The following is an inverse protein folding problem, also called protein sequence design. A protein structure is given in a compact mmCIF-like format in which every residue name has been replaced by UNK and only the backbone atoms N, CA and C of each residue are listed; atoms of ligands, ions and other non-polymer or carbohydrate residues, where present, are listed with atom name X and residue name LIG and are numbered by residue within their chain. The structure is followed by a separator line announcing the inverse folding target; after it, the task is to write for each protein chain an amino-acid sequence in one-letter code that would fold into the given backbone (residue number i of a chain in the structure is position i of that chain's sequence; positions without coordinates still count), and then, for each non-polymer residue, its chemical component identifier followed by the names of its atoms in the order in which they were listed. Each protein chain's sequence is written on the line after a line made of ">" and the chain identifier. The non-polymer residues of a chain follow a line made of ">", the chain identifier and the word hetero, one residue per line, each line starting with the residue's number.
data_IF_588306994949
#
_entry.id   IF_588306994949
#
_cell.length_a   1.000
_cell.length_b   1.000
_cell.length_c   1.000
_cell.angle_alpha   90.00
_cell.angle_beta   90.00
_cell.angle_gamma   90.00
#
_symmetry.space_group_name_H-M   'P 1'
#
loop_
_entity.id
_entity.type
_entity.pdbx_description
1 polymer ?
#
# COMPACT_ATOMS: atom_id res chain seq x y z
N UNK A 1 -35.85 -2.38 -38.96
CA UNK A 1 -34.49 -1.64 -37.74
C UNK A 1 -33.89 -2.57 -36.74
N UNK A 2 -32.39 -2.86 -37.08
CA UNK A 2 -31.22 -3.49 -36.48
C UNK A 2 -30.69 -2.37 -35.61
N UNK A 3 -31.19 -2.97 -34.27
CA UNK A 3 -31.06 -2.50 -32.43
C UNK A 3 -29.49 -3.26 -32.09
N UNK A 4 -28.11 -2.39 -32.83
CA UNK A 4 -27.00 -3.08 -32.35
C UNK A 4 -26.84 -2.12 -30.49
N UNK A 5 -27.14 -3.01 -29.61
CA UNK A 5 -26.50 -3.06 -28.31
C UNK A 5 -25.16 -3.46 -28.41
N UNK A 6 -24.22 -2.35 -28.33
CA UNK A 6 -22.75 -2.16 -27.90
C UNK A 6 -22.73 -2.50 -26.58
N UNK A 7 -23.03 -3.51 -25.64
CA UNK A 7 -22.55 -3.59 -24.40
C UNK A 7 -20.83 -2.52 -23.98
N UNK A 8 -20.57 -1.81 -23.42
CA UNK A 8 -19.20 -1.33 -23.00
C UNK A 8 -18.19 -2.62 -22.31
N UNK A 9 -17.65 -3.19 -22.56
CA UNK A 9 -16.53 -3.87 -22.86
C UNK A 9 -15.81 -2.76 -21.66
N UNK A 10 -15.37 -2.92 -20.29
CA UNK A 10 -14.96 -2.26 -19.46
C UNK A 10 -12.88 -2.86 -19.82
N UNK A 11 -12.67 -1.75 -20.58
CA UNK A 11 -11.00 -2.03 -20.24
C UNK A 11 -10.37 -1.91 -19.31
N UNK A 12 -10.29 -3.43 -18.96
CA UNK A 12 -9.33 -3.63 -17.76
C UNK A 12 -8.05 -3.98 -18.25
N UNK A 13 -7.55 -2.56 -17.98
CA UNK A 13 -6.03 -1.96 -17.97
C UNK A 13 -5.34 -2.34 -17.02
N UNK A 14 -5.19 -4.34 -17.03
CA UNK A 14 -4.51 -4.49 -16.09
C UNK A 14 -2.84 -5.20 -16.36
N UNK A 15 -1.84 -5.25 -16.34
CA UNK A 15 -0.42 -5.90 -16.24
C UNK A 15 -0.90 -6.95 -14.96
N UNK A 16 -1.60 -7.98 -15.26
CA UNK A 16 -1.41 -9.28 -14.17
C UNK A 16 -3.12 -9.63 -14.03
N UNK A 17 -3.23 -10.89 -13.73
CA UNK A 17 -4.51 -11.84 -13.42
C UNK A 17 -5.01 -11.58 -12.02
N UNK A 18 -4.87 -10.21 -11.05
CA UNK A 18 -4.69 -9.89 -10.27
C UNK A 18 -6.13 -8.28 -10.04
N UNK A 19 -6.53 -8.61 -9.04
CA UNK A 19 -7.48 -7.66 -8.60
C UNK A 19 -6.38 -5.87 -8.34
N UNK A 20 -7.39 -4.80 -9.23
CA UNK A 20 -5.93 -3.40 -8.89
C UNK A 20 -6.58 -2.70 -7.99
N UNK A 21 -5.44 -2.41 -6.98
CA UNK A 21 -5.53 -1.43 -5.98
C UNK A 21 -6.12 0.12 -6.53
N UNK A 22 -5.43 0.14 -7.42
CA UNK A 22 -6.65 1.56 -8.27
C UNK A 22 -7.73 1.22 -8.22
N UNK A 23 -8.45 0.60 -9.38
CA UNK A 23 -9.14 0.76 -10.13
C UNK A 23 -10.56 0.19 -8.63
N UNK A 24 -10.09 -0.49 -7.39
CA UNK A 24 -10.62 -0.86 -6.22
C UNK A 24 -10.99 0.86 -5.81
N UNK A 25 -9.84 1.65 -5.24
CA UNK A 25 -9.74 2.74 -4.54
C UNK A 25 -10.68 3.50 -5.83
N UNK A 26 -10.62 3.78 -6.67
CA UNK A 26 -11.46 4.48 -8.02
C UNK A 26 -13.02 4.43 -7.47
N UNK A 27 -13.52 2.68 -7.82
CA UNK A 27 -14.69 2.06 -7.50
C UNK A 27 -15.42 2.66 -5.85
N UNK A 28 -14.62 2.69 -5.24
CA UNK A 28 -14.85 3.34 -3.51
C UNK A 28 -14.98 4.59 -3.70
N UNK A 29 -13.63 5.41 -4.27
CA UNK A 29 -14.21 6.97 -4.35
C UNK A 29 -15.89 7.31 -4.82
N UNK A 30 -16.11 6.72 -5.81
CA UNK A 30 -17.28 6.53 -6.76
C UNK A 30 -18.31 6.11 -5.83
N UNK A 31 -18.29 5.72 -5.19
CA UNK A 31 -19.68 4.96 -3.86
C UNK A 31 -19.33 6.02 -2.85
N UNK A 32 -18.70 6.63 -2.34
CA UNK A 32 -18.41 7.68 -1.36
C UNK A 32 -19.05 8.27 -1.58
N UNK A 33 -18.45 9.36 -3.00
CA UNK A 33 -19.65 10.34 -3.40
C UNK A 33 -20.73 10.19 -3.52
N UNK A 34 -21.45 9.17 -3.50
CA UNK A 34 -22.94 8.92 -3.26
C UNK A 34 -23.76 8.41 -2.43
N UNK A 35 -22.76 8.10 -1.77
CA UNK A 35 -22.77 8.19 -0.22
C UNK A 35 -22.65 9.01 0.89
N UNK A 36 -21.78 9.83 0.98
CA UNK A 36 -21.56 11.33 1.41
C UNK A 36 -22.20 12.31 1.10
N UNK A 37 -22.61 13.13 2.00
CA UNK A 37 -22.61 14.67 1.94
C UNK A 37 -20.95 14.83 2.00
N UNK A 38 -20.71 16.93 1.45
CA UNK A 38 -19.58 17.01 1.13
C UNK A 38 -18.80 17.87 2.70
N UNK A 39 -19.55 17.61 3.65
CA UNK A 39 -18.94 18.19 4.88
C UNK A 39 -18.89 16.64 5.30
N UNK A 40 -19.44 16.01 5.24
CA UNK A 40 -19.05 14.47 5.58
C UNK A 40 -17.57 14.01 5.06
N UNK A 41 -17.66 14.19 3.53
CA UNK A 41 -16.54 13.75 2.87
C UNK A 41 -14.99 14.21 3.50
N UNK A 42 -15.53 15.98 4.01
CA UNK A 42 -14.30 16.21 4.35
C UNK A 42 -13.70 16.18 6.06
N UNK A 43 -14.51 15.38 6.69
CA UNK A 43 -14.26 14.78 8.03
C UNK A 43 -14.45 13.52 8.41
N UNK A 44 -14.25 12.56 7.24
CA UNK A 44 -13.76 11.15 6.97
C UNK A 44 -12.41 10.88 8.13
N UNK A 45 -12.90 9.62 8.83
CA UNK A 45 -11.45 9.33 9.67
C UNK A 45 -10.75 8.51 8.55
N UNK A 46 -9.76 7.21 8.83
CA UNK A 46 -9.61 6.22 8.31
C UNK A 46 -10.41 4.98 8.31
N UNK A 47 -10.69 5.41 10.25
CA UNK A 47 -11.86 3.89 10.81
C UNK A 47 -13.20 4.19 9.72
N UNK A 48 -13.34 5.31 9.52
CA UNK A 48 -15.17 5.49 9.03
C UNK A 48 -14.97 4.88 7.66
N UNK A 49 -13.85 4.85 6.87
CA UNK A 49 -13.74 4.65 5.42
C UNK A 49 -13.58 3.29 6.01
N UNK A 50 -12.31 2.48 7.01
CA UNK A 50 -12.42 0.98 6.90
C UNK A 50 -13.92 0.61 6.94
N UNK A 51 -14.58 0.96 7.79
CA UNK A 51 -16.36 0.29 8.41
C UNK A 51 -16.66 0.22 6.90
N UNK A 52 -16.73 1.57 5.95
CA UNK A 52 -17.38 1.46 4.38
C UNK A 52 -17.21 0.82 3.74
N UNK A 53 -16.06 0.02 3.83
CA UNK A 53 -15.45 -0.98 2.56
C UNK A 53 -16.38 -2.38 2.94
N UNK A 54 -16.82 -3.31 1.52
CA UNK A 54 -17.55 -4.11 1.70
C UNK A 54 -16.03 -5.37 2.12
N UNK A 55 -16.47 -6.64 1.86
CA UNK A 55 -15.56 -7.25 2.50
C UNK A 55 -13.90 -7.88 1.24
N UNK A 56 -14.67 -7.71 -0.05
CA UNK A 56 -13.95 -7.84 -1.52
C UNK A 56 -12.61 -6.67 -1.27
N UNK A 57 -13.42 -5.95 -1.07
CA UNK A 57 -12.37 -4.47 -1.35
C UNK A 57 -11.41 -4.11 -0.05
N UNK A 58 -12.01 -4.53 1.17
CA UNK A 58 -11.04 -5.10 2.10
C UNK A 58 -9.95 -6.24 1.73
N UNK A 59 -10.25 -7.35 1.04
CA UNK A 59 -9.22 -7.88 1.22
C UNK A 59 -8.35 -7.86 -0.26
N UNK A 60 -8.78 -7.37 -1.17
CA UNK A 60 -7.90 -6.56 -2.55
C UNK A 60 -7.44 -5.38 -1.62
N UNK A 61 -7.67 -4.35 -0.71
CA UNK A 61 -6.44 -3.41 -0.43
C UNK A 61 -5.51 -4.39 0.92
N UNK A 62 -6.03 -5.40 2.10
CA UNK A 62 -5.03 -6.17 3.11
C UNK A 62 -3.99 -6.51 2.21
N UNK A 63 -4.13 -7.11 0.57
CA UNK A 63 -3.60 -7.98 0.03
C UNK A 63 -2.32 -7.84 -1.49
N UNK A 64 -3.32 -6.61 -2.47
CA UNK A 64 -3.06 -6.71 -3.33
C UNK A 64 -1.56 -5.16 -3.85
N UNK A 65 -1.42 -4.84 -2.69
CA UNK A 65 -0.69 -3.57 -2.78
C UNK A 65 0.84 -4.19 -3.03
N UNK A 66 1.37 -4.47 -2.75
CA UNK A 66 2.64 -5.74 -2.75
C UNK A 66 2.71 -6.86 -3.14
N UNK A 67 2.93 -7.26 -4.07
CA UNK A 67 3.05 -9.15 -4.08
C UNK A 67 4.42 -9.33 -4.52
N UNK A 68 4.80 -10.89 -4.12
CA UNK A 68 6.09 -11.56 -4.50
C UNK A 68 5.48 -13.01 -3.78
N UNK A 69 6.55 -13.84 -4.75
CA UNK A 69 6.87 -15.28 -4.66
C UNK A 69 8.03 -15.33 -3.62
N UNK A 70 8.17 -16.15 -2.78
CA UNK A 70 9.36 -16.50 -1.91
C UNK A 70 9.42 -18.49 -2.28
N UNK A 71 10.95 -18.13 -2.42
CA UNK A 71 10.62 -20.22 -2.55
C UNK A 71 11.11 -21.23 -1.14
N UNK A 72 11.43 -20.40 0.13
CA UNK A 72 11.37 -21.07 0.79
C UNK A 72 10.43 -19.78 2.05
N UNK A 73 9.59 -21.30 3.58
CA UNK A 73 9.09 -20.29 4.10
C UNK A 73 9.85 -19.18 5.29
N UNK A 74 8.79 -17.93 5.77
CA UNK A 74 9.65 -16.60 5.93
C UNK A 74 8.85 -16.27 6.95
N UNK A 75 9.52 -15.44 7.76
CA UNK A 75 8.84 -14.57 8.84
C UNK A 75 9.01 -13.06 7.82
N UNK A 76 7.70 -12.32 7.85
CA UNK A 76 7.93 -11.52 7.31
C UNK A 76 7.45 -10.29 8.45
N UNK A 77 8.73 -9.14 8.41
CA UNK A 77 8.57 -8.21 9.08
C UNK A 77 8.68 -6.94 8.52
N UNK A 78 6.82 -5.98 9.11
CA UNK A 78 6.64 -4.77 8.63
C UNK A 78 6.85 -3.84 9.48
N UNK A 79 7.87 -3.19 9.00
CA UNK A 79 8.61 -1.94 9.91
C UNK A 79 7.72 -0.72 9.36
N UNK A 80 6.74 -0.24 10.26
CA UNK A 80 6.11 0.59 10.51
C UNK A 80 5.89 1.97 10.85
N UNK A 81 6.00 3.08 10.65
CA UNK A 81 5.28 4.35 11.15
C UNK A 81 4.38 4.75 11.59
N UNK A 82 4.96 4.72 13.30
CA UNK A 82 3.83 4.66 14.37
C UNK A 82 2.99 5.73 14.69
N UNK A 83 3.15 6.97 13.80
CA UNK A 83 2.41 7.87 13.80
C UNK A 83 0.82 7.87 13.27
N UNK A 84 1.24 6.42 11.75
CA UNK A 84 0.40 6.38 11.71
C UNK A 84 -1.13 5.61 12.54
N UNK A 85 -1.14 5.58 13.62
CA UNK A 85 -1.84 4.90 14.81
C UNK A 85 -2.60 3.65 14.70
N UNK A 86 -3.39 3.25 13.68
CA UNK A 86 -4.14 1.96 13.84
C UNK A 86 -4.29 1.47 12.34
N UNK A 87 -3.25 2.50 11.52
CA UNK A 87 -2.65 2.16 10.08
C UNK A 87 -1.49 1.76 9.70
N UNK A 88 -1.26 0.44 8.78
CA UNK A 88 -2.33 -0.13 7.94
C UNK A 88 -3.44 -0.73 9.02
N UNK A 89 -4.38 -0.77 8.05
CA UNK A 89 -5.62 -1.64 8.77
C UNK A 89 -5.24 -3.19 8.89
N UNK A 90 -5.22 -3.82 8.09
CA UNK A 90 -4.76 -4.92 7.57
C UNK A 90 -3.72 -5.59 8.36
N UNK A 91 -2.73 -5.34 9.08
CA UNK A 91 -2.17 -5.75 10.15
C UNK A 91 -2.82 -5.99 11.58
N UNK A 92 -3.48 -5.04 11.64
CA UNK A 92 -4.33 -5.68 12.61
C UNK A 92 -5.01 -6.55 13.41
N UNK A 93 -4.85 -7.63 11.73
CA UNK A 93 -5.61 -8.98 12.26
C UNK A 93 -4.56 -10.00 11.34
N UNK A 94 -5.45 -10.92 10.73
CA UNK A 94 -4.55 -11.73 9.84
C UNK A 94 -3.24 -12.73 10.34
N UNK A 95 -3.03 -12.82 11.96
CA UNK A 95 -1.99 -13.82 11.94
C UNK A 95 -0.34 -12.66 12.01
N UNK A 96 -0.91 -11.46 11.70
CA UNK A 96 0.22 -10.21 12.23
C UNK A 96 0.14 -10.14 13.63
N UNK A 97 1.68 -10.10 14.20
CA UNK A 97 1.58 -9.92 15.63
C UNK A 97 2.38 -8.61 16.65
N UNK A 98 1.93 -7.71 17.03
CA UNK A 98 3.44 -6.55 17.57
C UNK A 98 3.98 -7.34 17.62
N UNK A 99 5.47 -6.90 17.73
CA UNK A 99 6.50 -7.74 18.67
C UNK A 99 7.06 -6.52 19.78
N UNK A 100 6.32 -5.54 19.68
CA UNK A 100 6.77 -4.94 20.95
C UNK A 100 8.04 -4.08 20.61
N UNK A 101 8.63 -4.22 19.42
CA UNK A 101 9.87 -3.19 18.94
C UNK A 101 9.42 -2.30 18.89
N UNK A 102 10.22 -1.37 19.45
CA UNK A 102 10.30 0.09 18.69
C UNK A 102 12.06 0.73 18.34
N UNK A 103 11.83 1.11 17.06
CA UNK A 103 13.29 1.74 17.12
C UNK A 103 13.00 2.91 16.53
N UNK A 104 14.30 4.17 16.27
CA UNK A 104 14.13 5.19 15.31
C UNK A 104 14.96 5.04 14.22
N UNK A 105 14.62 5.57 12.83
CA UNK A 105 15.06 5.44 11.75
C UNK A 105 14.85 6.62 11.35
N UNK A 106 16.08 7.76 11.09
CA UNK A 106 16.30 9.03 11.48
C UNK A 106 15.43 9.89 12.06
N UNK A 107 14.34 10.39 11.81
CA UNK A 107 13.22 11.26 13.02
C UNK A 107 11.69 10.46 13.17
N UNK A 108 12.08 9.22 12.52
CA UNK A 108 10.56 8.46 12.20
C UNK A 108 10.96 7.61 13.20
N UNK A 109 9.95 7.29 14.49
CA UNK A 109 9.65 5.99 15.65
C UNK A 109 8.81 5.00 14.88
N UNK A 110 9.26 3.57 14.84
CA UNK A 110 8.77 2.64 13.80
C UNK A 110 8.44 1.61 14.67
N UNK A 111 7.65 0.76 14.83
CA UNK A 111 7.21 -0.63 15.23
C UNK A 111 7.21 -1.41 14.57
N UNK A 112 7.42 -2.97 14.57
CA UNK A 112 7.33 -3.95 14.28
C UNK A 112 6.18 -4.99 14.38
N UNK A 113 5.80 -5.35 12.86
CA UNK A 113 5.03 -6.19 13.06
C UNK A 113 5.55 -7.92 12.23
N UNK A 114 5.16 -8.62 12.68
CA UNK A 114 5.52 -10.26 12.64
C UNK A 114 4.25 -11.19 11.95
N UNK A 115 4.09 -11.73 10.96
CA UNK A 115 3.88 -12.79 10.58
C UNK A 115 4.61 -13.78 9.79
N UNK A 116 4.34 -15.01 9.80
CA UNK A 116 4.97 -16.35 8.89
C UNK A 116 4.24 -16.63 7.58
N UNK A 117 4.79 -16.73 6.92
CA UNK A 117 4.12 -17.04 5.75
C UNK A 117 5.18 -18.69 5.17
N UNK A 118 4.18 -19.97 4.72
CA UNK A 118 4.86 -20.89 4.02
C UNK A 118 5.79 -20.31 2.16
N UNK A 119 6.58 -21.25 1.72
CA UNK A 119 7.29 -20.80 0.49
C UNK A 119 5.85 -20.44 -0.24
N UNK A 120 5.90 -19.82 -1.25
CA UNK A 120 5.05 -19.40 -2.30
C UNK A 120 4.29 -17.76 -1.90
N UNK A 121 3.38 -17.83 -2.60
CA UNK A 121 2.93 -16.19 -2.77
C UNK A 121 2.46 -15.33 -1.67
N UNK A 122 3.17 -14.44 -1.22
CA UNK A 122 3.08 -13.11 -0.09
C UNK A 122 2.39 -12.21 -0.74
N UNK A 123 1.29 -11.41 -0.59
CA UNK A 123 0.30 -10.50 -0.60
C UNK A 123 0.76 -9.28 0.56
N UNK A 124 1.30 -8.31 0.05
CA UNK A 124 1.11 -7.09 1.68
C UNK A 124 -0.56 -6.01 0.87
N UNK A 125 -0.78 -5.44 1.81
CA UNK A 125 -2.29 -4.63 1.53
C UNK A 125 -1.48 -3.12 1.75
N UNK A 126 -2.42 -2.09 1.37
CA UNK A 126 -2.32 -0.67 1.12
C UNK A 126 -1.40 -0.09 2.58
N UNK A 127 -0.82 1.21 2.17
CA UNK A 127 0.06 1.59 3.54
C UNK A 127 -0.61 1.99 4.40
N UNK A 128 -2.32 2.97 4.00
CA UNK A 128 -3.12 3.49 4.84
C UNK A 128 -4.61 4.12 3.73
N UNK A 129 -5.45 3.87 4.60
CA UNK A 129 -6.82 4.54 3.95
C UNK A 129 -6.61 6.42 4.10
N UNK A 130 -5.70 6.73 4.83
CA UNK A 130 -5.45 7.91 5.34
C UNK A 130 -4.19 8.58 4.42
N UNK A 131 -3.99 9.68 5.09
CA UNK A 131 -2.70 10.82 3.86
C UNK A 131 -1.90 10.66 5.08
N UNK A 132 -0.68 10.50 4.54
CA UNK A 132 0.60 10.89 5.44
C UNK A 132 1.41 9.66 5.95
N UNK A 133 2.78 9.75 6.61
CA UNK A 133 3.24 8.63 7.48
C UNK A 133 4.45 8.21 6.32
N UNK A 134 5.39 8.05 7.09
CA UNK A 134 6.42 6.96 5.87
C UNK A 134 5.47 5.56 5.21
N UNK A 135 6.06 5.25 4.18
CA UNK A 135 5.71 3.53 3.63
C UNK A 135 5.91 3.08 4.53
N UNK A 136 5.19 1.69 4.76
CA UNK A 136 6.08 0.33 5.57
C UNK A 136 7.47 0.01 4.69
N UNK A 137 8.30 -1.06 5.45
CA UNK A 137 9.15 -1.35 4.85
C UNK A 137 9.30 -2.93 4.73
N UNK A 138 9.00 -3.70 4.39
CA UNK A 138 8.90 -5.38 4.60
C UNK A 138 10.33 -5.62 4.26
N UNK A 139 10.23 -6.39 5.26
CA UNK A 139 11.72 -7.36 5.93
C UNK A 139 10.99 -8.99 6.09
N UNK A 140 12.52 -9.63 5.18
CA UNK A 140 11.94 -11.18 5.15
C UNK A 140 13.41 -11.66 5.30
N UNK A 141 12.83 -12.92 6.61
CA UNK A 141 13.88 -13.47 7.30
C UNK A 141 13.37 -15.04 6.94
N UNK A 142 14.61 -16.08 6.78
CA UNK A 142 13.79 -17.57 6.53
C UNK A 142 13.42 -18.29 7.91
N UNK A 143 12.46 -19.03 7.90
CA UNK A 143 12.11 -19.47 9.38
C UNK A 143 13.39 -20.70 9.29
N UNK A 144 13.69 -21.39 8.67
CA UNK A 144 14.77 -22.34 8.99
C UNK A 144 16.32 -21.56 9.10
N UNK A 145 17.10 -21.94 9.78
CA UNK A 145 18.42 -21.45 9.50
C UNK A 145 19.43 -22.30 8.64
N UNK A 146 19.73 -21.83 7.50
CA UNK A 146 20.64 -21.93 6.55
C UNK A 146 19.64 -21.62 5.13
N UNK A 147 18.46 -21.63 5.21
CA UNK A 147 17.52 -21.43 3.91
C UNK A 147 18.01 -20.11 3.41
N UNK A 148 18.46 -19.63 2.11
CA UNK A 148 18.44 -18.95 1.04
C UNK A 148 17.05 -18.20 0.36
N UNK A 149 17.04 -17.06 0.85
CA UNK A 149 15.40 -17.12 0.18
C UNK A 149 15.78 -15.90 -1.19
N UNK A 150 15.02 -16.52 -1.90
CA UNK A 150 15.10 -15.80 -3.46
C UNK A 150 13.28 -15.41 -3.74
N UNK A 151 13.19 -14.45 -4.02
CA UNK A 151 12.07 -13.41 -4.07
C UNK A 151 12.32 -13.39 -5.50
N UNK A 152 10.80 -13.78 -6.42
CA UNK A 152 10.69 -13.61 -7.80
C UNK A 152 8.87 -13.06 -8.02
N UNK A 153 8.70 -12.94 -9.38
CA UNK A 153 7.10 -12.36 -9.37
C UNK A 153 6.77 -10.99 -8.63
N UNK A 154 7.91 -10.29 -8.44
CA UNK A 154 7.68 -9.07 -7.70
C UNK A 154 6.40 -7.66 -9.05
N UNK A 155 5.55 -7.75 -7.76
CA UNK A 155 5.18 -6.55 -8.20
C UNK A 155 4.21 -5.45 -6.99
N UNK A 156 4.16 -4.23 -7.55
CA UNK A 156 4.30 -3.87 -8.77
C UNK A 156 6.00 -3.50 -9.42
N UNK A 157 6.06 -3.05 -10.78
CA UNK A 157 7.09 -3.49 -11.47
C UNK A 157 8.23 -2.77 -11.28
N UNK A 158 8.02 -1.63 -10.03
CA UNK A 158 9.12 -0.78 -9.48
C UNK A 158 9.71 -1.41 -8.22
N UNK A 159 8.97 -2.05 -7.46
CA UNK A 159 9.53 -2.87 -6.34
C UNK A 159 10.42 -3.57 -6.41
N UNK A 160 11.63 -3.96 -5.24
CA UNK A 160 12.65 -4.50 -5.73
C UNK A 160 13.21 -5.23 -4.64
N UNK A 161 13.45 -6.37 -4.48
CA UNK A 161 14.40 -7.23 -2.99
C UNK A 161 15.26 -7.27 -3.38
N UNK A 162 16.17 -6.76 -2.12
CA UNK A 162 17.64 -6.79 -1.98
C UNK A 162 18.16 -7.39 -0.95
N UNK A 163 19.12 -7.65 -0.70
CA UNK A 163 20.10 -8.20 0.98
C UNK A 163 19.68 -6.81 1.63
N UNK A 164 19.49 -7.28 2.90
CA UNK A 164 19.57 -6.03 4.14
C UNK A 164 21.42 -5.85 4.34
N UNK A 165 21.55 -4.70 4.24
CA UNK A 165 22.66 -4.34 4.73
C UNK A 165 22.84 -2.57 4.91
N UNK A 166 23.76 -2.25 6.04
CA UNK A 166 23.97 -1.03 5.96
C UNK A 166 24.32 -0.52 4.65
N UNK A 167 23.86 0.75 4.29
CA UNK A 167 23.95 1.50 3.04
C UNK A 167 22.63 1.15 1.90
N UNK A 168 22.20 -0.28 2.41
CA UNK A 168 20.69 -0.32 1.43
C UNK A 168 19.83 0.56 0.90
N UNK A 169 19.06 0.74 0.05
CA UNK A 169 18.15 1.96 0.34
C UNK A 169 17.19 1.72 0.76
N UNK A 170 16.13 1.95 1.15
CA UNK A 170 14.87 1.86 2.00
C UNK A 170 13.73 1.68 0.94
N UNK A 171 13.52 3.08 -0.04
CA UNK A 171 12.55 2.79 -0.93
C UNK A 171 13.44 2.88 -2.31
N UNK A 172 12.77 2.46 -3.60
CA UNK A 172 13.36 2.59 -4.83
C UNK A 172 13.20 3.99 -5.78
N UNK A 173 12.15 4.89 -4.94
CA UNK A 173 11.91 6.42 -5.33
C UNK A 173 12.62 7.64 -4.38
N UNK A 174 13.55 6.54 -3.29
CA UNK A 174 14.34 7.72 -2.69
C UNK A 174 15.54 7.67 -2.67
N UNK A 175 16.23 8.54 -2.08
CA UNK A 175 17.89 8.31 -2.06
C UNK A 175 18.22 7.92 -0.70
N UNK A 176 17.15 7.62 0.27
CA UNK A 176 17.55 7.47 1.94
C UNK A 176 18.16 5.96 2.05
N UNK A 177 19.02 5.58 2.85
CA UNK A 177 19.45 4.73 2.64
C UNK A 177 19.45 4.04 4.31
N UNK A 178 19.83 2.81 4.90
CA UNK A 178 19.61 2.31 6.36
C UNK A 178 20.90 2.49 6.77
N UNK A 179 20.99 2.89 7.47
CA UNK A 179 22.71 3.40 8.08
C UNK A 179 23.57 2.39 9.18
N UNK A 180 22.53 1.17 9.92
CA UNK A 180 22.89 0.49 10.35
C UNK A 180 21.58 -0.75 10.46
N UNK A 181 21.98 -2.11 10.49
CA UNK A 181 21.11 -3.00 10.21
C UNK A 181 21.03 -3.99 11.90
N UNK A 182 19.92 -3.50 12.58
CA UNK A 182 19.36 -4.45 13.96
C UNK A 182 19.76 -5.49 13.53
N UNK A 183 19.62 -5.99 15.00
CA UNK A 183 20.86 -7.48 15.06
C UNK A 183 19.56 -8.44 14.30
N UNK A 184 18.33 -7.90 14.86
CA UNK A 184 17.40 -9.01 14.31
C UNK A 184 16.76 -9.15 12.99
N UNK A 185 17.34 -8.29 12.39
CA UNK A 185 17.24 -7.88 10.89
C UNK A 185 18.31 -8.76 10.20
N UNK A 186 19.52 -9.29 10.92
CA UNK A 186 20.68 -10.17 10.44
C UNK A 186 20.17 -11.03 8.91
N UNK A 187 21.16 -10.84 7.84
CA UNK A 187 20.80 -12.18 6.73
C UNK A 187 19.45 -12.32 6.02
N UNK A 188 18.57 -10.57 6.63
CA UNK A 188 17.62 -10.89 6.07
C UNK A 188 17.48 -9.97 4.56
N UNK A 189 16.28 -10.08 3.90
CA UNK A 189 15.56 -9.15 2.46
C UNK A 189 15.00 -8.05 2.50
N UNK A 190 15.40 -6.78 2.50
CA UNK A 190 14.39 -5.77 2.03
C UNK A 190 13.58 -6.11 0.86
N UNK A 191 12.29 -5.94 0.80
CA UNK A 191 11.62 -5.67 -0.07
C UNK A 191 11.54 -3.60 -0.33
N UNK A 192 12.33 -3.36 -0.79
CA UNK A 192 12.21 -2.04 -1.63
C UNK A 192 10.87 -1.42 -2.16
N UNK A 193 9.93 -0.89 -1.40
CA UNK A 193 9.01 -0.22 -2.19
C UNK A 193 9.14 1.08 -2.28
N UNK A 194 7.87 1.42 -3.33
CA UNK A 194 8.23 2.89 -3.47
C UNK A 194 7.77 3.96 -2.45
N UNK A 195 8.47 4.90 -1.99
CA UNK A 195 8.04 5.80 -0.70
C UNK A 195 6.38 6.29 -1.29
N UNK A 196 6.62 6.89 -2.21
CA UNK A 196 5.03 7.38 -3.12
C UNK A 196 3.57 6.76 -3.09
N UNK A 197 3.89 5.24 -2.65
CA UNK A 197 2.79 4.58 -3.12
C UNK A 197 2.19 4.44 -1.61
N UNK A 198 2.93 5.14 -0.64
CA UNK A 198 2.04 5.49 0.57
C UNK A 198 0.27 6.01 0.50
N UNK A 199 -0.27 6.67 -0.30
CA UNK A 199 -0.84 7.09 -0.71
C UNK A 199 -1.55 6.44 -1.62
N UNK A 200 -1.34 5.52 -2.42
CA UNK A 200 -1.96 4.79 -3.65
C UNK A 200 -3.42 4.37 -3.16
N UNK A 201 -3.72 4.37 -1.71
CA UNK A 201 -5.13 4.05 -1.38
C UNK A 201 -5.75 4.78 -0.19
N UNK A 202 -5.19 6.42 -0.18
CA UNK A 202 -5.42 7.48 0.33
C UNK A 202 -7.11 7.81 -0.35
N UNK A 203 -8.04 7.17 1.03
CA UNK A 203 -9.29 7.25 0.73
C UNK A 203 -9.95 8.75 1.66
N UNK A 204 -9.05 8.93 2.39
CA UNK A 204 -9.65 10.50 3.63
C UNK A 204 -8.57 11.62 2.77
N UNK A 205 -9.29 12.49 2.67
CA UNK A 205 -8.60 13.69 1.85
C UNK A 205 -8.15 13.72 0.59
N UNK A 206 -9.08 12.63 0.02
CA UNK A 206 -9.05 11.90 -1.71
C UNK A 206 -9.55 13.31 -2.18
N UNK A 207 -11.11 13.69 -2.14
CA UNK A 207 -11.60 15.01 -2.93
C UNK A 207 -11.24 16.48 -2.49
N UNK A 208 -11.12 17.00 -3.93
CA UNK A 208 -10.30 18.69 -3.51
C UNK A 208 -11.62 19.42 -4.05
N UNK A 209 -11.64 20.24 -3.23
CA UNK A 209 -12.79 21.11 -2.86
C UNK A 209 -11.89 22.82 -3.24
N UNK A 210 -12.82 23.43 -3.72
CA UNK A 210 -12.44 24.92 -4.36
C UNK A 210 -13.33 25.51 -4.24
N UNK A 211 -13.27 27.20 -3.53
CA UNK A 211 -14.08 28.38 -3.93
C UNK A 211 -14.39 28.52 -5.00
N UNK A 212 -13.56 28.00 -6.18
CA UNK A 212 -14.19 28.87 -7.86
C UNK A 212 -14.07 27.43 -8.34
N UNK A 213 -15.28 26.48 -9.11
CA UNK A 213 -15.80 25.77 -9.11
C UNK A 213 -15.31 26.22 -11.14
N UNK A 214 -14.89 25.25 -11.84
CA UNK A 214 -14.79 25.79 -13.46
C UNK A 214 -16.15 25.72 -13.68
N UNK A 215 -16.33 26.95 -14.78
CA UNK A 215 -17.73 26.95 -15.40
C UNK A 215 -18.12 26.45 -16.36
N UNK A 216 -19.18 26.32 -17.24
CA UNK A 216 -19.30 25.73 -18.55
C UNK A 216 -18.63 26.61 -19.46
N UNK A 217 -18.40 28.18 -18.77
CA UNK A 217 -18.07 29.07 -19.80
C UNK A 217 -16.49 29.68 -19.51
N UNK A 218 -15.95 29.51 -20.72
CA UNK A 218 -14.54 29.39 -20.63
C UNK A 218 -14.14 31.24 -19.98
N UNK A 219 -13.49 31.18 -18.95
CA UNK A 219 -12.58 32.08 -18.12
C UNK A 219 -12.16 33.30 -19.59
N UNK A 220 -11.60 32.23 -20.26
CA UNK A 220 -10.09 33.32 -20.76
C UNK A 220 -10.12 32.18 -22.34
N UNK A 221 -10.93 33.68 -23.18
CA UNK A 221 -10.58 33.53 -24.69
C UNK A 221 -9.52 34.24 -25.13
N UNK A 222 -8.49 33.40 -25.63
CA UNK A 222 -7.65 34.18 -26.36
C UNK A 222 -7.65 34.15 -27.87
N UNK A 223 -7.86 35.51 -28.46
CA UNK A 223 -7.77 35.48 -29.80
C UNK A 223 -6.30 35.48 -30.51
N UNK A 224 -6.38 34.39 -31.45
CA UNK A 224 -5.16 34.41 -32.17
C UNK A 224 -5.43 35.12 -33.18
#
# INVERSE_FOLDING_TARGET
>A
MLSFSVLPELLHAHVGGHPSVHDTVAAITLRMKSAFTETELKTLTPYQVEEFLNEEEKKILSTEHVHFRVNVPVVVSIIRDRSLKSQPFWIRGNGWNLTGIVIKIKDVEVDVWQKSFPAGDVGLGVNSLGSGGAHYIPILKPQNEGDVIEVSDIYPGQVQAAILKAGVKLYTDQEETLASVPELFNESVIIQTKYNSRQDASLVNYFKWTQYPSTPQPDQVVLT
#
